data_IF_072621100126
#
_entry.id   IF_072621100126
#
_cell.length_a   1.000
_cell.length_b   1.000
_cell.length_c   1.000
_cell.angle_alpha   90.00
_cell.angle_beta   90.00
_cell.angle_gamma   90.00
#
_symmetry.space_group_name_H-M   'P 1'
#
loop_
_entity.id
_entity.type
_entity.pdbx_description
1 polymer ?
#
# COMPACT_ATOMS: atom_id res chain seq x y z
N UNK A 1 -28.64 54.27 -32.69
CA UNK A 1 -27.55 53.98 -32.57
C UNK A 1 -26.65 54.22 -31.71
N UNK A 2 -26.96 54.63 -30.25
CA UNK A 2 -26.24 54.92 -28.87
C UNK A 2 -26.24 53.22 -28.03
N UNK A 3 -27.72 52.94 -28.28
CA UNK A 3 -27.52 51.71 -27.48
C UNK A 3 -26.87 50.35 -27.90
N UNK A 4 -26.45 50.00 -29.18
CA UNK A 4 -25.48 49.16 -29.32
C UNK A 4 -24.72 49.36 -29.69
N UNK A 5 -23.56 50.60 -29.01
CA UNK A 5 -22.29 50.63 -28.78
C UNK A 5 -22.22 50.78 -27.51
N UNK A 6 -23.25 50.89 -26.76
CA UNK A 6 -22.96 50.15 -25.07
C UNK A 6 -23.05 48.65 -24.97
N UNK A 7 -23.71 48.53 -25.55
CA UNK A 7 -23.69 46.94 -25.52
C UNK A 7 -22.70 45.91 -26.07
N UNK A 8 -22.41 46.69 -27.36
CA UNK A 8 -20.82 46.07 -27.23
C UNK A 8 -19.58 46.60 -26.43
N UNK A 9 -19.24 47.58 -26.07
CA UNK A 9 -18.18 48.01 -24.84
C UNK A 9 -18.52 46.96 -23.32
N UNK A 10 -20.22 46.71 -23.39
CA UNK A 10 -20.55 46.09 -22.03
C UNK A 10 -20.10 44.20 -22.02
N UNK A 11 -20.08 44.09 -23.52
CA UNK A 11 -20.08 42.52 -23.92
C UNK A 11 -18.22 42.13 -23.95
N UNK A 12 -17.83 43.50 -24.56
CA UNK A 12 -15.78 43.81 -24.26
C UNK A 12 -15.75 43.38 -22.84
N UNK A 13 -16.23 44.69 -22.15
CA UNK A 13 -15.75 44.15 -20.50
C UNK A 13 -16.17 43.04 -19.72
N UNK A 14 -17.08 41.95 -20.31
CA UNK A 14 -17.70 40.62 -19.43
C UNK A 14 -16.65 40.07 -19.89
N UNK A 15 -15.85 39.73 -21.04
CA UNK A 15 -14.93 38.73 -21.60
C UNK A 15 -14.01 38.35 -21.18
N UNK A 16 -13.37 39.34 -20.00
CA UNK A 16 -12.44 38.77 -18.53
C UNK A 16 -13.10 37.79 -17.69
N UNK A 17 -13.69 38.18 -17.22
CA UNK A 17 -14.41 37.75 -16.24
C UNK A 17 -15.15 36.22 -16.57
N UNK A 18 -15.61 36.71 -17.96
CA UNK A 18 -16.05 34.98 -18.81
C UNK A 18 -14.85 34.02 -18.67
N UNK A 19 -13.69 34.73 -18.84
CA UNK A 19 -12.72 33.90 -19.01
C UNK A 19 -12.61 32.94 -17.38
N UNK A 20 -11.83 33.99 -16.62
CA UNK A 20 -11.65 33.87 -15.69
C UNK A 20 -12.64 32.59 -14.98
N UNK A 21 -14.21 32.65 -14.97
CA UNK A 21 -14.74 31.59 -14.81
C UNK A 21 -14.72 30.36 -15.22
N UNK A 22 -14.54 30.28 -16.58
CA UNK A 22 -14.35 29.08 -17.48
C UNK A 22 -13.24 28.52 -16.97
N UNK A 23 -11.98 29.33 -17.02
CA UNK A 23 -10.51 28.80 -15.88
C UNK A 23 -11.23 27.84 -14.54
N UNK A 24 -11.49 28.84 -13.78
CA UNK A 24 -12.06 28.00 -12.86
C UNK A 24 -13.54 27.08 -12.30
N UNK A 25 -14.01 26.70 -13.74
CA UNK A 25 -14.43 25.48 -14.08
C UNK A 25 -13.86 24.42 -14.59
N UNK A 26 -12.95 24.86 -15.41
CA UNK A 26 -11.84 23.81 -15.85
C UNK A 26 -11.12 22.95 -14.77
N UNK A 27 -10.39 24.08 -13.58
CA UNK A 27 -9.67 23.57 -12.77
C UNK A 27 -10.54 22.78 -11.17
N UNK A 28 -11.94 23.36 -11.36
CA UNK A 28 -12.88 22.72 -10.74
C UNK A 28 -13.11 21.31 -11.10
N UNK A 29 -13.54 20.97 -12.32
CA UNK A 29 -13.59 19.42 -13.21
C UNK A 29 -12.40 18.71 -12.96
N UNK A 30 -11.31 19.64 -13.35
CA UNK A 30 -10.26 18.59 -13.33
C UNK A 30 -9.66 18.18 -11.81
N UNK A 31 -10.04 18.83 -10.83
CA UNK A 31 -9.77 18.56 -9.48
C UNK A 31 -10.76 17.64 -8.78
N UNK A 32 -12.17 17.28 -9.81
CA UNK A 32 -12.99 16.20 -9.19
C UNK A 32 -12.48 14.77 -10.40
N UNK A 33 -12.32 15.04 -11.13
CA UNK A 33 -12.04 14.02 -12.14
C UNK A 33 -10.02 13.78 -12.71
N UNK A 34 -9.58 14.38 -12.46
CA UNK A 34 -8.53 14.20 -12.47
C UNK A 34 -7.41 13.61 -11.79
N UNK A 35 -6.35 12.49 -12.20
CA UNK A 35 -5.69 11.60 -11.40
C UNK A 35 -5.24 11.80 -10.12
N UNK A 36 -5.43 12.77 -10.01
CA UNK A 36 -5.24 13.05 -8.49
C UNK A 36 -6.53 13.72 -7.25
N UNK A 37 -7.35 13.82 -8.50
CA UNK A 37 -9.06 14.02 -7.88
C UNK A 37 -9.46 12.85 -6.68
N UNK A 38 -10.73 13.91 -6.02
CA UNK A 38 -11.23 13.19 -5.16
C UNK A 38 -11.59 12.08 -5.69
N UNK A 39 -12.24 11.49 -6.84
CA UNK A 39 -12.70 10.24 -6.93
C UNK A 39 -11.34 9.05 -7.13
N UNK A 40 -10.07 9.54 -7.39
CA UNK A 40 -8.94 8.79 -7.58
C UNK A 40 -8.40 8.57 -6.03
N UNK A 41 -8.45 9.33 -5.04
CA UNK A 41 -8.26 9.20 -3.20
C UNK A 41 -8.85 7.81 -3.26
N UNK A 42 -10.09 7.36 -3.20
CA UNK A 42 -10.48 6.05 -2.70
C UNK A 42 -9.76 4.90 -2.95
N UNK A 43 -9.39 5.11 -4.75
CA UNK A 43 -8.12 3.90 -5.70
C UNK A 43 -6.86 3.76 -4.46
N UNK A 44 -6.44 5.06 -4.43
CA UNK A 44 -4.99 5.18 -3.36
C UNK A 44 -5.18 4.97 -2.14
N UNK A 45 -6.27 5.09 -1.41
CA UNK A 45 -6.52 4.98 -0.37
C UNK A 45 -6.90 2.94 -0.09
N UNK A 46 -6.81 2.78 -0.76
CA UNK A 46 -7.50 0.72 -1.04
C UNK A 46 -6.11 0.27 -1.43
N UNK A 47 -5.60 1.10 -2.26
CA UNK A 47 -4.09 0.26 -2.77
C UNK A 47 -2.97 0.54 -1.38
N UNK A 48 -3.06 1.74 -0.66
CA UNK A 48 -2.71 1.91 0.38
C UNK A 48 -2.78 0.96 1.59
N UNK A 49 -4.00 0.67 1.64
CA UNK A 49 -4.45 -0.73 2.73
C UNK A 49 -3.82 -1.87 1.89
N UNK A 50 -3.70 -2.45 0.88
CA UNK A 50 -3.27 -3.26 0.44
C UNK A 50 -1.87 -3.34 0.96
N UNK A 51 -1.08 -2.42 0.42
CA UNK A 51 0.20 -2.38 0.73
C UNK A 51 0.73 -2.51 2.04
N UNK A 52 -0.13 -1.58 3.26
CA UNK A 52 0.30 -2.22 4.62
C UNK A 52 -0.41 -2.98 5.09
N UNK A 53 -1.16 -4.35 4.47
CA UNK A 53 -1.20 -5.57 4.96
C UNK A 53 -0.27 -6.12 4.43
N UNK A 54 0.41 -6.42 3.12
CA UNK A 54 1.64 -7.08 2.57
C UNK A 54 2.68 -6.61 3.19
N UNK A 55 2.94 -5.58 3.41
CA UNK A 55 3.95 -5.54 4.62
C UNK A 55 4.23 -5.20 6.09
N UNK A 56 2.79 -5.72 6.88
CA UNK A 56 2.66 -6.27 7.73
C UNK A 56 2.74 -8.05 7.81
N UNK A 57 2.64 -8.48 7.04
CA UNK A 57 2.79 -10.13 7.04
C UNK A 57 3.88 -10.67 6.73
N UNK A 58 4.55 -9.76 5.42
CA UNK A 58 6.25 -9.37 5.30
C UNK A 58 6.83 -9.46 6.69
N UNK A 59 6.82 -8.41 7.44
CA UNK A 59 7.44 -8.02 9.00
C UNK A 59 7.25 -9.01 9.75
N UNK A 60 6.11 -9.83 10.02
CA UNK A 60 5.53 -10.85 10.73
C UNK A 60 6.80 -12.12 10.52
N UNK A 61 6.98 -12.26 9.08
CA UNK A 61 7.57 -13.70 8.57
C UNK A 61 9.02 -13.05 8.64
N UNK A 62 9.76 -11.86 8.37
CA UNK A 62 10.77 -11.38 8.88
C UNK A 62 11.61 -11.47 10.25
N UNK A 63 10.40 -11.39 11.47
CA UNK A 63 10.71 -11.34 12.82
C UNK A 63 10.45 -12.72 13.09
N UNK A 64 9.82 -13.80 12.69
CA UNK A 64 9.54 -15.17 12.67
C UNK A 64 11.14 -15.60 12.46
N UNK A 65 11.63 -15.17 10.76
CA UNK A 65 13.16 -15.67 10.46
C UNK A 65 14.10 -15.49 11.34
N UNK A 66 14.05 -14.26 11.72
CA UNK A 66 15.23 -13.85 12.77
C UNK A 66 15.40 -14.47 14.46
N UNK A 67 14.21 -14.81 14.40
CA UNK A 67 13.86 -15.53 15.62
C UNK A 67 14.93 -16.97 15.86
N UNK A 68 14.37 -17.35 14.69
CA UNK A 68 14.99 -19.07 13.91
C UNK A 68 16.32 -18.54 14.17
N UNK A 69 16.53 -17.58 13.47
CA UNK A 69 18.20 -17.46 13.02
C UNK A 69 18.98 -16.77 14.52
N UNK A 70 17.72 -16.20 15.20
CA UNK A 70 19.03 -16.16 16.53
C UNK A 70 19.02 -17.20 17.51
N UNK A 71 18.09 -18.16 17.04
CA UNK A 71 17.96 -19.78 18.02
C UNK A 71 19.24 -20.80 17.23
N UNK A 72 19.95 -20.29 16.02
CA UNK A 72 20.43 -21.44 15.65
C UNK A 72 21.85 -20.66 15.06
N UNK A 73 22.45 -19.81 16.36
CA UNK A 73 23.65 -18.91 16.54
C UNK A 73 25.00 -20.37 16.87
N UNK A 74 25.61 -20.26 15.82
CA UNK A 74 26.70 -20.99 16.23
C UNK A 74 27.85 -21.38 17.39
N UNK A 75 27.20 -19.89 18.02
CA UNK A 75 27.81 -19.67 19.42
C UNK A 75 26.79 -20.16 20.51
N UNK A 76 25.92 -19.97 20.18
CA UNK A 76 24.78 -20.71 21.52
C UNK A 76 23.59 -20.70 20.57
N UNK A 77 23.84 -22.18 19.96
CA UNK A 77 22.42 -22.64 19.49
C UNK A 77 21.37 -23.39 20.39
N UNK A 78 20.15 -23.37 20.31
CA UNK A 78 19.37 -23.67 21.08
C UNK A 78 19.10 -25.59 21.13
N UNK A 79 19.61 -26.41 21.79
CA UNK A 79 19.43 -27.43 21.93
C UNK A 79 18.20 -28.23 21.00
N UNK A 80 17.24 -27.74 21.68
CA UNK A 80 15.66 -27.70 21.40
C UNK A 80 15.48 -27.77 19.77
N UNK A 81 15.65 -26.76 19.34
CA UNK A 81 15.84 -26.64 17.82
C UNK A 81 16.77 -26.90 16.63
N UNK A 82 17.83 -27.77 17.65
CA UNK A 82 18.55 -28.23 16.37
C UNK A 82 18.15 -29.50 16.35
N UNK A 83 17.85 -30.56 17.81
CA UNK A 83 17.27 -31.58 18.09
C UNK A 83 16.06 -31.72 16.61
N UNK A 84 14.90 -30.77 16.55
CA UNK A 84 13.82 -30.67 16.11
C UNK A 84 13.64 -30.43 14.48
N UNK A 85 15.37 -29.59 14.27
CA UNK A 85 15.77 -29.79 12.84
C UNK A 85 16.46 -31.27 12.41
N UNK A 86 17.64 -31.57 13.02
CA UNK A 86 18.24 -33.14 12.67
C UNK A 86 17.05 -33.86 12.31
N UNK A 87 15.82 -33.99 13.61
CA UNK A 87 15.11 -35.07 13.30
C UNK A 87 14.22 -34.89 11.74
N UNK A 88 14.14 -33.27 11.86
CA UNK A 88 13.35 -33.28 10.96
C UNK A 88 13.67 -33.61 9.52
N UNK A 89 14.89 -33.00 8.90
CA UNK A 89 15.71 -32.73 8.01
C UNK A 89 16.53 -34.31 7.20
N UNK A 90 17.14 -35.03 9.12
CA UNK A 90 17.82 -36.44 8.80
C UNK A 90 16.85 -37.35 8.76
N UNK A 91 15.44 -37.52 9.17
CA UNK A 91 15.06 -38.36 9.66
C UNK A 91 15.77 -39.03 10.87
N UNK A 92 16.84 -39.06 11.74
CA UNK A 92 17.18 -39.95 12.47
C UNK A 92 16.11 -39.62 14.02
N UNK A 93 16.15 -41.19 14.44
CA UNK A 93 15.70 -40.94 15.48
C UNK A 93 16.42 -41.16 16.94
N UNK A 94 16.15 -41.19 18.15
CA UNK A 94 17.50 -41.74 19.48
C UNK A 94 17.00 -43.17 19.15
N UNK A 95 17.44 -44.13 19.67
CA UNK A 95 17.38 -45.75 19.77
C UNK A 95 16.37 -45.78 20.88
N UNK A 96 16.23 -45.11 21.42
CA UNK A 96 15.02 -44.91 22.84
C UNK A 96 13.65 -44.98 22.43
N UNK A 97 12.91 -44.02 21.15
CA UNK A 97 12.26 -43.46 20.85
C UNK A 97 11.56 -44.20 19.49
N UNK A 98 10.15 -43.48 20.07
CA UNK A 98 9.17 -44.38 18.89
C UNK A 98 8.37 -43.20 18.45
N UNK A 99 8.17 -43.30 17.03
CA UNK A 99 7.62 -42.53 16.34
C UNK A 99 6.10 -42.98 15.72
N UNK A 100 5.26 -41.92 16.50
CA UNK A 100 3.58 -42.21 16.31
C UNK A 100 3.34 -41.64 14.88
N UNK A 101 2.56 -42.57 13.99
CA UNK A 101 2.07 -41.46 12.95
C UNK A 101 0.55 -40.47 13.16
N UNK A 102 1.04 -39.56 12.83
CA UNK A 102 -0.15 -38.72 13.10
C UNK A 102 -1.72 -38.96 12.00
N UNK A 103 -3.21 -39.04 12.13
CA UNK A 103 -3.92 -39.14 11.51
C UNK A 103 -4.57 -38.22 10.74
#
# INVERSE_FOLDING_TARGET
MAHLAKLRFLLGSAFTPAIAIFLLLLFIGYAIIGPNGILAWSDYSRQLKQRQTELAALQKQKAQLENRVKLLDPRHADPDMVDELVRKQLGVTHPDEVVVPLK
#
